data_IF_022394150961
#
_entry.id   IF_022394150961
#
_cell.length_a   1.000
_cell.length_b   1.000
_cell.length_c   1.000
_cell.angle_alpha   90.00
_cell.angle_beta   90.00
_cell.angle_gamma   90.00
#
_symmetry.space_group_name_H-M   'P 1'
#
loop_
_entity.id
_entity.type
_entity.pdbx_description
1 polymer ?
#
# COMPACT_ATOMS: atom_id res chain seq x y z
N UNK A 1 3.70 -8.78 9.11
CA UNK A 1 3.30 -9.94 9.65
C UNK A 1 4.05 -11.02 10.39
N UNK A 2 3.69 -11.14 11.73
CA UNK A 2 4.42 -11.86 12.11
C UNK A 2 5.74 -12.00 12.87
N UNK A 3 5.77 -10.66 13.53
CA UNK A 3 6.74 -10.70 15.41
C UNK A 3 6.43 -10.97 16.38
N UNK A 4 5.75 -12.84 16.38
CA UNK A 4 5.21 -13.55 17.35
C UNK A 4 5.77 -14.76 17.38
N UNK A 5 6.79 -14.83 17.05
CA UNK A 5 7.34 -16.17 17.02
C UNK A 5 8.46 -16.91 18.15
N UNK A 6 9.44 -15.66 18.74
CA UNK A 6 10.19 -15.77 19.80
C UNK A 6 9.76 -15.89 21.57
N UNK A 7 8.59 -15.78 21.35
CA UNK A 7 7.74 -15.51 22.80
C UNK A 7 7.50 -16.60 22.90
N UNK A 8 7.44 -18.25 22.52
CA UNK A 8 6.74 -18.77 22.77
C UNK A 8 7.60 -20.46 23.19
N UNK A 9 8.82 -19.62 23.29
CA UNK A 9 10.22 -20.82 24.03
C UNK A 9 10.64 -20.62 25.72
N UNK A 10 9.33 -19.33 26.30
CA UNK A 10 10.32 -19.32 27.67
C UNK A 10 9.69 -19.29 28.82
N UNK A 11 8.64 -20.77 28.37
CA UNK A 11 7.67 -21.21 29.04
C UNK A 11 8.46 -22.64 29.77
N UNK A 12 9.07 -22.92 29.87
CA UNK A 12 9.56 -24.21 30.43
C UNK A 12 11.01 -24.08 31.47
N UNK A 13 10.80 -23.68 32.80
CA UNK A 13 11.72 -23.45 33.55
C UNK A 13 10.79 -23.07 34.82
N UNK A 14 11.01 -23.86 35.92
CA UNK A 14 10.65 -24.34 37.17
C UNK A 14 10.82 -23.05 38.06
N UNK A 15 9.14 -22.80 38.90
CA UNK A 15 9.36 -22.23 40.22
C UNK A 15 8.00 -21.91 40.57
N UNK A 16 7.72 -22.29 41.60
CA UNK A 16 6.39 -21.86 42.34
C UNK A 16 6.18 -20.89 43.09
N UNK A 17 6.02 -19.52 43.14
CA UNK A 17 5.66 -18.39 43.88
C UNK A 17 4.65 -17.67 43.40
N UNK A 18 3.86 -17.58 43.55
CA UNK A 18 2.74 -16.92 43.10
C UNK A 18 2.31 -15.00 43.66
N UNK A 19 3.24 -14.74 42.78
CA UNK A 19 3.36 -12.87 43.28
C UNK A 19 1.90 -12.56 42.05
N UNK A 20 1.50 -11.99 42.61
CA UNK A 20 -0.03 -11.13 42.13
C UNK A 20 0.33 -10.08 41.54
N UNK A 21 0.92 -10.85 40.61
CA UNK A 21 1.34 -9.80 39.28
C UNK A 21 0.54 -9.13 38.76
N UNK A 22 -0.55 -8.76 39.14
CA UNK A 22 -1.60 -8.12 38.20
C UNK A 22 -0.74 -7.63 36.93
N UNK A 23 -0.61 -8.02 36.01
CA UNK A 23 -0.47 -7.88 34.77
C UNK A 23 -1.63 -7.16 34.01
N UNK A 24 -1.87 -5.72 34.36
CA UNK A 24 -2.66 -4.57 34.06
C UNK A 24 -2.17 -4.59 32.75
N UNK A 25 -2.83 -4.59 31.64
CA UNK A 25 -2.94 -4.62 30.65
C UNK A 25 -3.25 -2.99 30.51
N UNK A 26 -2.00 -2.33 30.36
CA UNK A 26 -2.10 -0.83 29.91
C UNK A 26 -2.98 -0.76 29.19
N UNK A 27 -3.37 0.55 29.18
CA UNK A 27 -4.47 0.87 27.37
C UNK A 27 -3.58 1.55 26.64
N UNK A 28 -2.77 0.69 25.93
CA UNK A 28 -1.48 0.69 25.09
C UNK A 28 -2.78 1.64 23.84
N UNK A 29 -2.12 2.89 23.42
CA UNK A 29 -2.66 3.78 22.70
C UNK A 29 -3.44 2.57 21.56
N UNK A 30 -4.38 2.31 20.75
CA UNK A 30 -4.60 1.61 19.95
C UNK A 30 -4.04 2.94 18.66
N UNK A 31 -3.19 2.03 17.63
CA UNK A 31 -2.47 2.83 16.75
C UNK A 31 -3.85 2.94 15.91
N UNK A 32 -3.61 4.61 15.33
CA UNK A 32 -4.17 5.16 13.95
C UNK A 32 -4.30 4.01 13.13
N UNK A 33 -5.33 3.53 12.60
CA UNK A 33 -5.58 3.20 11.47
C UNK A 33 -5.48 3.99 10.60
N UNK A 34 -4.47 4.31 9.90
CA UNK A 34 -5.38 5.01 8.58
C UNK A 34 -5.04 4.22 7.50
N UNK A 35 -6.15 4.22 6.50
CA UNK A 35 -6.36 3.68 5.73
C UNK A 35 -4.88 3.46 4.56
N UNK A 36 -5.30 2.05 4.50
CA UNK A 36 -3.82 1.51 3.07
C UNK A 36 -4.12 2.36 2.08
N UNK A 37 -3.23 2.76 1.10
CA UNK A 37 -3.47 3.67 0.02
C UNK A 37 -3.37 2.71 -1.03
N UNK A 38 -4.00 2.01 -1.63
CA UNK A 38 -4.14 1.53 -2.69
C UNK A 38 -3.27 1.44 -4.21
N UNK A 39 -2.40 1.03 -4.51
CA UNK A 39 -2.15 1.20 -5.79
C UNK A 39 -1.43 0.41 -6.94
N UNK A 40 -1.75 0.50 -8.24
CA UNK A 40 -1.68 -0.37 -9.60
C UNK A 40 -0.08 -0.21 -10.15
N UNK A 41 0.39 -1.60 -10.75
CA UNK A 41 1.29 -0.87 -11.96
C UNK A 41 0.45 -1.75 -13.07
N UNK A 42 1.12 -1.07 -14.24
CA UNK A 42 -0.06 -1.19 -15.55
C UNK A 42 0.80 -2.83 -16.17
N UNK A 43 1.79 -3.67 -15.47
CA UNK A 43 2.68 -4.18 -16.16
C UNK A 43 0.84 -5.65 -16.24
N UNK A 44 0.82 -5.64 -15.07
CA UNK A 44 -0.12 -7.28 -14.81
C UNK A 44 -1.38 -6.63 -15.13
N UNK A 45 -2.35 -5.56 -15.25
CA UNK A 45 -3.57 -4.39 -14.87
C UNK A 45 -2.96 -3.57 -16.01
N UNK A 46 -4.39 -2.88 -16.56
CA UNK A 46 -4.53 -1.41 -17.39
C UNK A 46 -3.53 -1.62 -18.76
N UNK A 47 -2.44 -2.19 -19.10
CA UNK A 47 -1.65 -2.43 -20.04
C UNK A 47 -2.14 -2.25 -21.39
N UNK A 48 -3.62 -2.69 -21.64
CA UNK A 48 -3.95 -2.10 -22.98
C UNK A 48 -5.24 -0.90 -22.74
N UNK A 49 -5.11 -0.56 -21.81
CA UNK A 49 -6.07 1.31 -21.46
C UNK A 49 -5.03 2.13 -21.87
N UNK A 50 -5.80 2.98 -22.33
CA UNK A 50 -5.28 4.58 -22.43
C UNK A 50 -5.52 5.54 -20.70
N UNK A 51 -5.02 6.59 -20.80
CA UNK A 51 -4.85 7.66 -19.41
C UNK A 51 -6.42 7.81 -19.38
N UNK A 52 -7.36 8.23 -20.06
CA UNK A 52 -8.29 8.21 -19.16
C UNK A 52 -9.51 6.68 -19.09
N UNK A 53 -9.33 5.97 -19.84
CA UNK A 53 -9.57 4.82 -18.90
C UNK A 53 -8.95 4.36 -17.87
N UNK A 54 -7.86 4.48 -18.00
CA UNK A 54 -7.05 4.34 -16.40
C UNK A 54 -7.76 5.05 -15.11
N UNK A 55 -7.74 6.72 -15.35
CA UNK A 55 -8.37 7.07 -14.72
C UNK A 55 -9.73 6.77 -13.93
N UNK A 56 -10.54 6.56 -15.19
CA UNK A 56 -11.76 6.43 -14.77
C UNK A 56 -12.03 4.52 -13.60
N UNK A 57 -11.42 4.06 -14.67
CA UNK A 57 -11.37 3.04 -13.70
C UNK A 57 -10.98 2.60 -12.39
N UNK A 58 -9.63 3.30 -12.13
CA UNK A 58 -8.98 3.63 -10.62
C UNK A 58 -9.70 4.05 -10.03
N UNK A 59 -10.45 5.51 -10.16
CA UNK A 59 -11.01 6.54 -9.68
C UNK A 59 -12.02 5.46 -8.94
N UNK A 60 -12.88 4.71 -9.67
CA UNK A 60 -14.31 3.57 -9.61
C UNK A 60 -13.97 2.62 -8.83
N UNK A 61 -12.66 2.22 -8.82
CA UNK A 61 -12.32 1.16 -7.91
C UNK A 61 -11.81 1.48 -6.74
N UNK A 62 -11.28 3.03 -6.20
CA UNK A 62 -11.43 3.71 -5.27
C UNK A 62 -9.58 3.05 -5.17
N UNK A 63 -8.77 2.94 -5.93
CA UNK A 63 -7.25 3.05 -6.24
C UNK A 63 -6.84 4.41 -6.37
N UNK A 64 -5.95 4.51 -5.86
CA UNK A 64 -5.36 6.14 -5.36
C UNK A 64 -4.52 6.27 -6.43
N UNK A 65 -2.90 5.38 -6.64
CA UNK A 65 -2.08 5.47 -7.52
C UNK A 65 -1.92 4.45 -8.46
N UNK A 66 -1.24 5.17 -9.41
CA UNK A 66 -0.87 4.10 -10.62
C UNK A 66 0.28 4.41 -11.19
N UNK A 67 1.71 3.30 -11.33
CA UNK A 67 2.73 3.19 -11.69
C UNK A 67 2.35 2.75 -13.06
N UNK A 68 2.79 3.66 -14.09
CA UNK A 68 3.05 3.39 -16.20
C UNK A 68 4.15 3.04 -16.45
N UNK A 69 3.91 2.03 -17.03
CA UNK A 69 5.21 1.27 -17.72
C UNK A 69 5.34 1.58 -18.92
N UNK A 70 6.52 1.64 -19.47
CA UNK A 70 7.24 2.10 -20.64
C UNK A 70 6.35 0.74 -21.86
N UNK A 71 6.07 1.22 -23.10
CA UNK A 71 5.27 0.19 -24.05
C UNK A 71 4.08 -0.24 -23.82
N UNK A 72 3.47 0.44 -23.51
CA UNK A 72 1.80 0.41 -22.98
C UNK A 72 0.76 1.32 -23.72
N UNK A 73 -0.18 0.96 -24.09
CA UNK A 73 -1.69 1.64 -24.70
C UNK A 73 -2.00 2.88 -24.22
N UNK A 74 -1.16 3.11 -22.98
CA UNK A 74 -1.69 4.33 -22.40
C UNK A 74 -0.25 5.32 -23.43
N UNK A 75 0.33 5.16 -24.04
CA UNK A 75 1.59 5.70 -24.37
C UNK A 75 2.76 6.90 -23.75
N UNK A 76 2.31 6.36 -22.42
CA UNK A 76 3.86 7.20 -21.19
C UNK A 76 4.89 6.61 -21.40
N UNK A 77 5.51 7.14 -22.52
CA UNK A 77 7.04 6.95 -22.74
C UNK A 77 8.31 8.07 -22.00
N UNK A 78 9.77 7.46 -22.54
CA UNK A 78 10.51 7.92 -22.01
C UNK A 78 11.17 8.83 -23.09
N UNK A 79 10.50 8.83 -24.13
CA UNK A 79 10.73 9.99 -24.80
C UNK A 79 10.01 11.17 -25.22
N UNK A 80 8.87 11.35 -24.19
CA UNK A 80 8.20 12.24 -24.56
C UNK A 80 8.62 13.64 -23.64
N UNK A 81 8.39 14.63 -24.48
CA UNK A 81 9.11 15.74 -24.40
C UNK A 81 8.49 16.85 -22.82
N UNK A 82 9.33 17.52 -21.94
CA UNK A 82 8.86 18.30 -21.33
C UNK A 82 7.43 18.55 -20.88
N UNK A 83 7.15 19.30 -21.66
CA UNK A 83 5.94 19.52 -22.29
C UNK A 83 3.97 18.49 -22.25
N UNK A 84 4.78 17.30 -23.40
CA UNK A 84 4.12 16.12 -23.24
C UNK A 84 4.05 15.46 -21.74
N UNK A 85 5.13 15.38 -21.10
CA UNK A 85 4.92 15.16 -19.39
C UNK A 85 3.82 15.66 -18.42
N UNK A 86 4.45 17.25 -18.43
CA UNK A 86 3.46 18.35 -17.90
C UNK A 86 1.96 17.90 -17.74
N UNK A 87 1.59 17.54 -19.29
CA UNK A 87 0.29 17.22 -20.18
C UNK A 87 -0.25 16.20 -19.20
N UNK A 88 0.30 15.03 -19.47
CA UNK A 88 -0.04 13.91 -18.86
C UNK A 88 0.07 14.13 -17.39
N UNK A 89 1.01 14.54 -16.90
CA UNK A 89 0.99 15.30 -15.12
C UNK A 89 -0.68 15.59 -14.70
N UNK A 90 -1.26 16.36 -15.43
CA UNK A 90 -2.16 17.72 -15.29
C UNK A 90 -3.31 16.70 -15.34
N UNK A 91 -3.52 15.52 -16.44
CA UNK A 91 -4.53 14.25 -16.32
C UNK A 91 -4.60 13.48 -15.10
N UNK A 92 -3.97 13.68 -14.18
CA UNK A 92 -3.89 12.92 -13.08
C UNK A 92 -4.05 13.55 -11.78
N UNK A 93 -4.04 14.91 -11.92
CA UNK A 93 -4.33 15.58 -10.45
C UNK A 93 -5.28 15.63 -10.28
N UNK A 94 -6.45 15.36 -10.47
CA UNK A 94 -7.75 15.05 -10.10
C UNK A 94 -8.17 14.46 -8.63
#
# INVERSE_FOLDING_TARGET
>A
MNLRRRLFLAAAGAGLLPLPHSFSAEDSPKPRREPLKLGIVTYNIARAWDVPAIIKNCTEAKIEAVELRTTHAHGVEVTLSAEARKEVRKRFEG
#
